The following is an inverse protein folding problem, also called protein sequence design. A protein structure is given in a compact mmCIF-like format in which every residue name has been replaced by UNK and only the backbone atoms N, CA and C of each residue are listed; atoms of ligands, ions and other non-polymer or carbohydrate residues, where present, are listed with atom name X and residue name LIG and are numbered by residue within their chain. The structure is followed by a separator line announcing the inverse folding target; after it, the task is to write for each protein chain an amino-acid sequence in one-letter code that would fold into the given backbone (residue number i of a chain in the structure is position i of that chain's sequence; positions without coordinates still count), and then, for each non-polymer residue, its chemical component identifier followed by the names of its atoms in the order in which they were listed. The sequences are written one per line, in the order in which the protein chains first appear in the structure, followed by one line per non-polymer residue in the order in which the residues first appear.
data_IF_116766607391
#
_entry.id   IF_116766607391
#
_cell.length_a   1.000
_cell.length_b   1.000
_cell.length_c   1.000
_cell.angle_alpha   90.00
_cell.angle_beta   90.00
_cell.angle_gamma   90.00
#
_symmetry.space_group_name_H-M   'P 1'
#
loop_
_entity.id
_entity.type
_entity.pdbx_description
1 polymer ?
#
# COMPACT_ATOMS: atom_id res chain seq x y z
N UNK A 1 -20.66 3.65 9.55
CA UNK A 1 -19.89 4.61 8.87
C UNK A 1 -18.92 4.05 8.06
N UNK A 2 -18.64 4.76 6.71
CA UNK A 2 -17.86 3.94 5.91
C UNK A 2 -16.28 3.91 6.40
N UNK A 3 -15.51 3.19 5.86
CA UNK A 3 -14.15 2.84 7.08
C UNK A 3 -13.55 2.84 5.15
N UNK A 4 -12.60 4.58 5.25
CA UNK A 4 -12.56 4.54 4.04
C UNK A 4 -11.10 3.61 3.68
N UNK A 5 -10.55 3.00 4.95
CA UNK A 5 -9.10 2.34 4.99
C UNK A 5 -9.35 0.88 4.29
N UNK A 6 -10.35 0.57 3.94
CA UNK A 6 -10.44 -0.70 2.84
C UNK A 6 -9.39 -0.61 1.87
N UNK A 7 -9.80 0.89 1.30
CA UNK A 7 -8.86 0.94 0.23
C UNK A 7 -7.36 0.87 0.22
N UNK A 8 -6.92 0.90 1.51
CA UNK A 8 -5.02 0.70 1.13
C UNK A 8 -4.97 0.70 2.89
N UNK A 9 -3.96 0.01 3.28
CA UNK A 9 -3.43 -0.02 4.42
C UNK A 9 -2.21 0.86 4.07
N UNK A 10 -1.62 1.36 2.74
CA UNK A 10 -0.44 1.49 2.22
C UNK A 10 -0.53 2.86 2.20
N UNK A 11 -1.74 3.41 1.58
CA UNK A 11 -2.05 4.76 1.57
C UNK A 11 -2.09 5.58 3.16
N UNK A 12 -2.64 4.63 4.08
CA UNK A 12 -2.76 5.10 5.22
C UNK A 12 -1.47 5.19 5.90
N UNK A 13 -0.50 4.58 5.54
CA UNK A 13 0.67 4.40 5.87
C UNK A 13 1.64 5.54 5.61
N UNK A 14 1.77 5.72 4.40
CA UNK A 14 2.19 7.00 3.94
C UNK A 14 1.52 8.18 4.31
N UNK A 15 -0.04 8.16 4.62
CA UNK A 15 0.04 9.65 5.54
C UNK A 15 0.33 9.64 6.85
N UNK A 16 0.66 8.56 7.61
CA UNK A 16 0.99 8.59 8.98
C UNK A 16 2.22 9.10 9.22
N UNK A 17 3.15 8.49 8.02
CA UNK A 17 4.39 8.81 7.84
C UNK A 17 5.13 10.30 7.83
N UNK A 18 3.90 10.92 6.89
CA UNK A 18 3.85 12.24 6.03
C UNK A 18 3.48 12.96 7.40
N UNK A 19 2.38 12.91 8.27
CA UNK A 19 2.22 13.91 9.53
C UNK A 19 3.32 13.47 10.34
N UNK A 20 4.41 12.63 10.40
CA UNK A 20 4.55 12.20 11.81
C UNK A 20 6.91 13.03 11.10
N UNK A 21 6.16 13.29 10.09
CA UNK A 21 7.98 14.17 9.80
C UNK A 21 7.34 15.66 9.84
N UNK A 22 6.33 15.84 9.79
CA UNK A 22 5.25 17.42 9.57
C UNK A 22 5.62 17.68 8.15
N UNK A 23 5.64 16.74 7.16
CA UNK A 23 5.56 17.56 5.54
C UNK A 23 4.32 17.91 5.21
N UNK A 24 3.86 18.18 4.31
CA UNK A 24 2.56 18.66 3.37
C UNK A 24 2.57 17.94 2.01
N UNK A 25 1.26 17.27 1.67
CA UNK A 25 1.24 16.78 0.99
C UNK A 25 2.01 17.53 -0.78
N UNK A 26 2.03 18.14 -0.91
CA UNK A 26 2.37 19.16 -2.01
C UNK A 26 4.28 18.33 -2.01
N UNK A 27 4.64 18.47 -1.07
CA UNK A 27 6.17 17.77 -0.70
C UNK A 27 6.25 16.72 -1.67
N UNK A 28 5.02 15.69 -1.07
CA UNK A 28 5.34 14.43 -1.42
C UNK A 28 4.74 13.93 -3.08
N UNK A 29 3.72 14.95 -3.51
CA UNK A 29 3.50 15.45 -4.71
C UNK A 29 5.29 15.45 -5.56
N UNK A 30 5.51 16.55 -5.24
CA UNK A 30 6.76 16.75 -5.65
C UNK A 30 8.06 15.92 -5.96
N UNK A 31 8.22 14.92 -5.04
CA UNK A 31 9.38 14.15 -4.62
C UNK A 31 8.86 13.16 -5.68
N UNK A 32 7.50 12.90 -5.90
CA UNK A 32 6.94 11.97 -6.42
C UNK A 32 6.55 11.88 -8.27
N UNK A 33 6.83 13.37 -8.26
CA UNK A 33 6.39 13.64 -9.62
C UNK A 33 5.23 13.48 -10.31
N UNK A 34 4.13 14.06 -8.73
CA UNK A 34 2.68 14.08 -9.40
C UNK A 34 2.14 15.01 -8.89
N UNK A 35 0.75 15.69 -9.38
CA UNK A 35 0.46 16.44 -8.55
C UNK A 35 -0.37 16.32 -7.58
N UNK A 36 -0.99 17.41 -6.89
CA UNK A 36 -1.50 17.03 -5.47
C UNK A 36 -2.99 16.43 -5.13
N UNK A 37 -3.80 16.37 -6.09
CA UNK A 37 -4.90 15.75 -6.35
C UNK A 37 -4.38 14.60 -6.33
N UNK A 38 -3.67 14.51 -7.32
CA UNK A 38 -3.14 12.47 -7.42
C UNK A 38 -2.51 11.88 -6.14
N UNK A 39 -1.89 13.00 -5.41
CA UNK A 39 -0.95 12.06 -4.76
C UNK A 39 -2.26 12.05 -3.23
N UNK A 40 -3.20 13.49 -3.31
CA UNK A 40 -4.23 13.07 -2.05
C UNK A 40 -4.68 11.75 -2.71
N UNK A 41 -5.49 11.54 -3.56
CA UNK A 41 -6.08 10.13 -4.07
C UNK A 41 -4.94 8.68 -3.09
N UNK A 42 -4.12 9.38 -3.60
CA UNK A 42 -2.94 7.95 -3.02
C UNK A 42 -3.14 7.66 -1.37
N UNK A 43 -2.94 8.54 -0.84
CA UNK A 43 -3.29 8.43 0.54
C UNK A 43 -4.74 8.06 1.58
N UNK A 44 -5.68 8.44 0.39
CA UNK A 44 -6.55 7.69 0.46
C UNK A 44 -7.36 6.58 0.42
N UNK A 45 -6.39 6.06 -0.93
CA UNK A 45 -6.10 4.72 -1.50
C UNK A 45 -7.26 4.87 -2.68
N UNK A 46 -7.58 5.91 -3.07
CA UNK A 46 -8.17 6.18 -4.17
C UNK A 46 -7.28 5.91 -5.41
N UNK A 47 -6.56 6.02 -5.59
CA UNK A 47 -5.09 5.76 -7.05
C UNK A 47 -4.14 4.84 -6.08
N UNK A 48 -3.92 3.84 -6.88
CA UNK A 48 -2.32 3.20 -6.06
C UNK A 48 -0.99 3.93 -6.36
N UNK A 49 -0.60 3.60 -5.60
CA UNK A 49 0.96 4.33 -5.49
C UNK A 49 2.33 3.40 -6.50
N UNK A 50 2.59 3.86 -7.34
CA UNK A 50 3.22 3.35 -8.18
C UNK A 50 4.38 2.36 -7.64
N UNK A 51 4.66 1.13 -7.96
CA UNK A 51 5.57 0.67 -7.94
C UNK A 51 7.30 1.44 -7.46
N UNK A 52 7.87 2.18 -8.64
CA UNK A 52 8.75 2.91 -8.72
C UNK A 52 8.68 3.97 -7.82
N UNK A 53 7.79 4.43 -6.95
CA UNK A 53 7.98 5.54 -6.01
C UNK A 53 8.17 4.95 -4.54
N UNK A 54 8.30 3.63 -4.24
CA UNK A 54 8.49 3.26 -3.38
C UNK A 54 9.50 2.85 -2.32
N UNK A 55 10.85 2.89 -3.89
CA UNK A 55 11.98 3.23 -3.11
C UNK A 55 12.53 4.54 -2.57
N UNK A 56 11.66 5.33 -3.44
CA UNK A 56 11.50 7.04 -2.98
C UNK A 56 11.36 7.41 -1.74
N UNK A 57 10.19 6.63 -1.57
CA UNK A 57 9.33 6.94 -0.01
C UNK A 57 10.19 6.06 1.21
N UNK A 58 10.46 5.25 0.98
CA UNK A 58 11.47 4.50 1.79
C UNK A 58 12.89 5.12 2.71
N UNK A 59 13.62 5.61 1.12
CA UNK A 59 14.76 6.83 1.19
C UNK A 59 14.39 7.83 1.96
N UNK A 60 13.19 8.83 1.82
CA UNK A 60 12.70 9.56 2.40
C UNK A 60 12.45 9.82 4.02
N UNK A 61 11.58 8.42 3.88
CA UNK A 61 11.48 8.62 5.46
C UNK A 61 12.38 7.11 6.50
N UNK A 62 13.26 6.92 5.76
CA UNK A 62 14.46 5.95 6.65
C UNK A 62 13.56 4.88 7.10
N UNK A 63 12.84 4.10 6.17
CA UNK A 63 12.25 2.90 6.92
C UNK A 63 12.80 1.51 5.56
N UNK A 64 12.36 0.83 5.87
CA UNK A 64 12.99 -0.54 5.13
C UNK A 64 12.06 -0.62 4.03
N UNK A 65 12.42 -1.16 2.95
CA UNK A 65 11.77 -0.87 1.44
C UNK A 65 10.76 -2.21 1.60
N UNK A 66 11.58 -3.22 2.11
CA UNK A 66 11.17 -4.30 1.93
C UNK A 66 9.74 -4.48 2.68
N UNK A 67 9.50 -3.77 3.52
CA UNK A 67 8.17 -3.80 4.06
C UNK A 67 7.11 -2.66 3.79
N UNK A 68 8.10 -2.02 3.25
CA UNK A 68 6.88 -1.00 2.70
C UNK A 68 6.67 -1.55 0.77
N UNK A 69 7.19 -2.40 0.35
CA UNK A 69 6.99 -3.17 -0.62
C UNK A 69 5.80 -4.28 -0.14
N UNK A 70 6.26 -5.05 1.19
CA UNK A 70 5.14 -5.99 1.38
C UNK A 70 3.88 -5.27 1.50
N UNK A 71 4.10 -3.65 2.35
CA UNK A 71 2.58 -3.55 2.42
C UNK A 71 2.14 -3.16 1.41
N UNK A 72 2.58 -2.51 0.36
CA UNK A 72 1.78 -2.36 -0.84
C UNK A 72 1.09 -3.34 -2.14
N UNK A 73 1.97 -4.68 -1.56
CA UNK A 73 1.50 -6.08 -2.41
C UNK A 73 0.58 -6.65 -1.19
N UNK A 74 0.10 -6.19 -0.12
CA UNK A 74 -0.89 -6.34 0.49
C UNK A 74 -2.24 -6.29 0.14
N UNK A 75 -2.02 -4.71 0.01
CA UNK A 75 -3.11 -4.42 -0.55
C UNK A 75 -3.43 -4.62 -1.97
N UNK A 76 -2.77 -5.03 -2.75
CA UNK A 76 -2.95 -5.98 -4.01
C UNK A 76 -3.99 -7.53 -3.48
N UNK A 77 -3.37 -8.33 -2.40
CA UNK A 77 -4.10 -9.27 -2.68
C UNK A 77 -5.49 -9.18 -1.27
N UNK A 78 -5.65 -7.76 -0.95
CA UNK A 78 -6.58 -7.47 0.18
C UNK A 78 -7.85 -7.41 -1.04
N UNK A 79 -7.17 -6.53 -1.84
CA UNK A 79 -8.24 -5.81 -3.18
C UNK A 79 -8.81 -6.60 -3.72
N UNK A 80 -8.26 -7.60 -4.24
CA UNK A 80 -8.35 -9.34 -5.30
C UNK A 80 -9.55 -9.87 -3.98
N UNK A 81 -9.74 -9.66 -2.47
CA UNK A 81 -10.52 -10.73 -2.27
C UNK A 81 -11.45 -9.49 -1.46
N UNK A 82 -11.73 -8.66 -1.54
CA UNK A 82 -12.49 -8.18 -0.53
C UNK A 82 -14.10 -7.92 -0.62
N UNK A 83 -14.32 -8.14 -1.66
CA UNK A 83 -16.34 -8.52 -2.01
C UNK A 83 -16.41 -9.47 -2.15
N UNK A 84 -15.23 -10.58 -1.30
CA UNK A 84 -15.66 -12.06 -1.17
C UNK A 84 -16.23 -12.08 0.75
N UNK A 85 -16.88 -12.86 0.57
CA UNK A 85 -17.28 -13.17 2.43
C UNK A 85 -15.92 -13.44 2.89
N UNK A 86 -15.96 -13.77 4.21
CA UNK A 86 -14.73 -13.91 5.31
C UNK A 86 -13.96 -14.75 4.96
N UNK A 87 -14.82 -16.09 5.16
CA UNK A 87 -14.43 -17.19 5.16
C UNK A 87 -13.71 -17.64 3.92
N UNK A 88 -14.12 -17.39 2.43
CA UNK A 88 -13.51 -17.64 1.64
C UNK A 88 -12.13 -16.22 1.48
N UNK A 89 -12.38 -15.39 1.71
CA UNK A 89 -10.94 -14.78 1.88
C UNK A 89 -9.91 -15.41 2.66
N UNK A 90 -10.45 -15.84 3.54
CA UNK A 90 -9.07 -16.40 4.60
C UNK A 90 -8.81 -18.00 4.31
N UNK A 91 -9.74 -18.77 3.50
CA UNK A 91 -9.44 -20.31 2.97
C UNK A 91 -8.33 -19.70 1.38
N UNK A 92 -8.79 -18.72 0.88
CA UNK A 92 -8.34 -18.51 -0.38
C UNK A 92 -6.53 -17.93 -0.23
N UNK A 93 -6.35 -17.20 1.09
CA UNK A 93 -5.12 -16.96 1.36
C UNK A 93 -4.31 -17.68 1.91
N UNK A 94 -5.08 -18.90 2.34
CA UNK A 94 -4.42 -19.93 3.52
C UNK A 94 -3.82 -20.83 2.49
N UNK A 95 -4.79 -21.34 1.23
CA UNK A 95 -4.59 -21.39 0.07
C UNK A 95 -2.95 -21.01 -0.95
N UNK A 96 -3.18 -20.11 -0.78
CA UNK A 96 -2.09 -19.22 -1.67
C UNK A 96 -0.80 -19.43 -0.49
N UNK A 97 -0.84 -19.26 0.54
CA UNK A 97 0.14 -19.09 1.34
C UNK A 97 1.12 -21.07 1.35
N UNK A 98 0.13 -21.44 1.01
CA UNK A 98 0.31 -23.10 0.87
C UNK A 98 1.40 -23.54 -0.45
N UNK A 99 1.05 -22.93 -1.38
CA UNK A 99 1.40 -22.66 -2.81
C UNK A 99 2.29 -21.90 -2.83
N UNK A 100 2.71 -20.83 -2.32
CA UNK A 100 4.03 -20.24 -2.56
C UNK A 100 5.05 -21.02 -1.70
N UNK A 101 4.84 -21.46 -0.13
CA UNK A 101 5.76 -22.15 0.34
C UNK A 101 6.17 -23.54 -0.61
N UNK A 102 5.35 -23.83 -0.97
CA UNK A 102 6.02 -25.63 -2.04
C UNK A 102 6.46 -24.99 -3.57
N UNK A 103 5.73 -23.88 -3.83
CA UNK A 103 7.09 -23.36 -4.76
C UNK A 103 8.59 -22.87 -4.85
N UNK A 104 9.24 -23.34 -5.87
CA UNK A 104 10.86 -23.59 -5.88
C UNK A 104 11.15 -21.65 -6.51
N UNK A 105 10.25 -21.15 -6.65
CA UNK A 105 10.42 -19.69 -7.19
C UNK A 105 11.00 -19.82 -8.41
N UNK A 106 11.68 -18.57 -8.80
CA UNK A 106 11.72 -18.08 -10.10
C UNK A 106 13.32 -19.05 -10.48
#
# INVERSE_FOLDING_TARGET
MKDKRIYGMFGHKIKDMRLEHGLRQRHLAELLETDMPMYSKMELGARRVRRDMIPKLAELYKVNEHELMTLWLADAVFAALKSEEKSLQLDAVDLAKEHFKADKGL
#
